data_IF_959764239686
#
_entry.id   IF_959764239686
#
_cell.length_a   1.000
_cell.length_b   1.000
_cell.length_c   1.000
_cell.angle_alpha   90.00
_cell.angle_beta   90.00
_cell.angle_gamma   90.00
#
_symmetry.space_group_name_H-M   'P 1'
#
loop_
_entity.id
_entity.type
_entity.pdbx_description
1 polymer ?
#
# COMPACT_ATOMS: atom_id res chain seq x y z
N UNK A 1 -2.20 -10.52 -13.45
CA UNK A 1 -1.56 -9.56 -13.08
C UNK A 1 -3.72 -8.72 -12.05
N UNK A 2 -3.25 -8.27 -10.80
CA UNK A 2 -4.25 -8.26 -10.45
C UNK A 2 -4.04 -6.88 -9.87
N UNK A 3 -5.52 -6.05 -10.26
CA UNK A 3 -5.58 -4.67 -10.19
C UNK A 3 -6.47 -4.07 -9.08
N UNK A 4 -5.91 -3.39 -8.15
CA UNK A 4 -6.58 -3.16 -7.06
C UNK A 4 -7.16 -1.63 -7.86
N UNK A 5 -8.54 -1.32 -7.60
CA UNK A 5 -9.07 -0.11 -7.36
C UNK A 5 -9.66 0.96 -6.80
N UNK A 6 -9.08 1.73 -6.26
CA UNK A 6 -9.88 2.92 -5.48
C UNK A 6 -10.31 3.91 -5.94
N UNK A 7 -11.65 3.75 -5.60
CA UNK A 7 -12.51 5.70 -5.73
C UNK A 7 -12.36 6.09 -4.27
N UNK A 8 -11.28 6.77 -4.39
CA UNK A 8 -11.09 8.32 -3.55
C UNK A 8 -12.33 9.01 -3.33
N UNK A 9 -13.07 9.53 -4.08
CA UNK A 9 -13.95 10.26 -4.30
C UNK A 9 -14.95 9.30 -3.17
N UNK A 10 -15.04 8.20 -2.80
CA UNK A 10 -15.77 7.73 -1.31
C UNK A 10 -15.22 7.58 -0.62
N UNK A 11 -14.05 8.04 0.00
CA UNK A 11 -12.84 7.88 1.10
C UNK A 11 -13.85 9.03 1.94
N UNK A 12 -14.07 8.81 3.58
CA UNK A 12 -14.55 9.53 4.22
C UNK A 12 -13.58 9.78 5.72
N UNK A 13 -12.21 8.91 4.93
CA UNK A 13 -11.07 9.06 6.31
C UNK A 13 -11.34 8.34 7.50
N UNK A 14 -11.93 7.09 7.31
CA UNK A 14 -12.54 6.44 8.42
C UNK A 14 -11.53 5.61 9.02
N UNK A 15 -10.16 5.43 8.30
CA UNK A 15 -9.08 4.81 8.73
C UNK A 15 -8.72 3.00 8.92
N UNK A 16 -10.18 2.48 8.54
CA UNK A 16 -10.29 1.16 8.78
C UNK A 16 -9.79 0.33 8.14
N UNK A 17 -9.28 0.79 6.47
CA UNK A 17 -8.06 -0.01 5.79
C UNK A 17 -6.71 0.05 6.44
N UNK A 18 -6.39 0.86 6.99
CA UNK A 18 -5.50 1.21 7.56
C UNK A 18 -4.77 0.06 8.57
N UNK A 19 -6.02 -0.05 9.56
CA UNK A 19 -6.24 -1.16 10.86
C UNK A 19 -6.51 -2.31 10.67
N UNK A 20 -6.98 -2.88 9.38
CA UNK A 20 -7.35 -4.03 8.84
C UNK A 20 -5.87 -4.71 8.14
N UNK A 21 -5.16 -3.52 7.62
CA UNK A 21 -3.85 -3.98 6.98
C UNK A 21 -2.70 -4.37 8.44
N UNK A 22 -2.87 -3.36 9.36
CA UNK A 22 -1.93 -3.34 10.26
C UNK A 22 -1.97 -4.79 11.05
N UNK A 23 -3.14 -5.17 11.65
CA UNK A 23 -3.73 -6.20 12.49
C UNK A 23 -3.52 -7.57 11.41
N UNK A 24 -3.77 -7.61 9.94
CA UNK A 24 -3.17 -8.56 9.00
C UNK A 24 -1.76 -8.94 8.66
N UNK A 25 -1.05 -7.61 9.10
CA UNK A 25 0.36 -7.96 8.79
C UNK A 25 1.13 -7.78 9.42
N UNK A 26 0.91 -7.26 10.61
CA UNK A 26 1.74 -6.81 11.64
C UNK A 26 0.90 -7.45 13.04
N UNK A 27 -0.15 -8.16 13.33
CA UNK A 27 -0.90 -8.62 14.41
C UNK A 27 -1.10 -7.49 15.32
N UNK A 28 -1.23 -5.98 14.58
CA UNK A 28 -1.54 -4.78 15.61
C UNK A 28 -2.41 -3.70 15.25
N UNK A 29 -3.45 -3.63 15.76
CA UNK A 29 -4.16 -2.29 15.25
C UNK A 29 -3.07 -0.72 15.69
N UNK A 30 -2.49 -0.94 14.66
CA UNK A 30 -1.73 0.67 14.65
C UNK A 30 -1.62 0.79 13.10
N UNK A 31 -2.27 2.13 12.96
CA UNK A 31 -1.86 2.73 11.14
C UNK A 31 -0.76 3.00 10.94
N UNK A 32 0.53 3.42 11.98
CA UNK A 32 1.75 3.54 11.97
C UNK A 32 2.69 2.39 11.40
N UNK A 33 1.94 1.02 11.37
CA UNK A 33 2.78 -0.22 11.04
C UNK A 33 1.99 -0.56 9.34
N UNK A 34 0.93 -0.09 9.14
CA UNK A 34 0.40 -0.55 8.11
C UNK A 34 0.67 -0.01 6.75
N UNK A 35 0.21 -0.78 5.75
CA UNK A 35 1.17 -0.85 4.09
C UNK A 35 0.21 0.14 2.99
N UNK A 36 -0.91 0.77 3.97
CA UNK A 36 -1.56 1.55 3.47
C UNK A 36 -1.61 2.79 4.24
N UNK A 37 -1.95 3.87 3.74
CA UNK A 37 -1.90 5.40 4.30
C UNK A 37 -3.43 5.79 3.76
N UNK A 38 -3.92 6.70 4.65
CA UNK A 38 -4.96 7.73 4.23
C UNK A 38 -4.26 9.44 5.01
N UNK A 39 -4.47 9.75 3.43
CA UNK A 39 -3.52 11.40 3.44
C UNK A 39 -5.01 12.32 3.80
N UNK A 40 -4.43 13.56 4.07
CA UNK A 40 -5.53 14.51 4.22
C UNK A 40 -4.84 15.86 3.53
N UNK A 41 -5.88 16.23 2.86
CA UNK A 41 -5.65 17.37 1.90
C UNK A 41 -6.46 18.28 2.07
N UNK A 42 -6.11 19.64 2.39
CA UNK A 42 -7.05 20.96 1.59
C UNK A 42 -7.87 20.94 3.00
N UNK A 43 -8.68 21.99 2.42
CA UNK A 43 -10.51 22.43 2.53
C UNK A 43 -11.19 22.46 1.36
N UNK A 44 -12.64 21.96 1.63
CA UNK A 44 -13.15 21.16 2.44
C UNK A 44 -11.85 19.69 2.43
N UNK A 45 -11.64 18.98 3.80
CA UNK A 45 -10.71 17.40 3.83
C UNK A 45 -11.03 16.96 2.53
N UNK A 46 -9.94 16.39 1.84
CA UNK A 46 -10.19 15.34 0.80
C UNK A 46 -9.29 14.38 1.48
N UNK A 47 -9.81 12.92 1.09
CA UNK A 47 -9.25 11.94 1.86
C UNK A 47 -8.53 11.23 1.08
N UNK A 48 -7.43 11.14 0.33
CA UNK A 48 -6.56 10.41 -0.48
C UNK A 48 -6.36 9.06 0.24
N UNK A 49 -6.93 7.59 0.24
CA UNK A 49 -6.03 6.69 0.83
C UNK A 49 -5.17 5.98 -0.85
N UNK A 50 -3.93 6.00 -0.09
CA UNK A 50 -2.53 5.52 -1.07
C UNK A 50 -2.15 4.16 -0.07
N UNK A 51 -1.72 3.33 -1.75
CA UNK A 51 -1.93 1.84 -1.13
C UNK A 51 -0.64 1.79 -2.58
N UNK A 52 0.80 -0.01 -2.36
CA UNK A 52 1.24 -0.22 -3.20
C UNK A 52 0.16 -0.46 -4.72
N UNK A 53 1.14 0.26 -5.50
CA UNK A 53 0.09 0.03 -6.82
C UNK A 53 0.82 -1.14 -7.62
N UNK A 54 1.15 -2.19 -7.10
CA UNK A 54 1.78 -3.16 -7.84
C UNK A 54 2.25 -3.62 -9.26
N UNK A 55 3.23 -2.18 -9.24
CA UNK A 55 3.23 -1.26 -11.21
C UNK A 55 3.92 -2.79 -11.87
N UNK A 56 3.80 -2.59 -12.86
CA UNK A 56 3.47 -3.45 -14.21
C UNK A 56 5.52 -3.41 -14.57
N UNK A 57 5.72 -2.56 -14.22
CA UNK A 57 7.28 -1.74 -14.29
C UNK A 57 7.56 -1.32 -13.32
N UNK A 58 8.06 -1.56 -12.09
CA UNK A 58 8.26 -0.97 -10.67
C UNK A 58 9.59 -0.47 -10.40
N UNK A 59 9.85 1.07 -10.54
CA UNK A 59 11.09 1.52 -10.50
C UNK A 59 11.27 1.52 -8.94
N UNK A 60 10.89 1.25 -8.29
CA UNK A 60 11.45 0.65 -6.80
C UNK A 60 12.43 -0.52 -6.79
N UNK A 61 12.12 -1.74 -7.64
CA UNK A 61 13.15 -2.91 -7.82
C UNK A 61 13.99 -2.26 -8.57
N UNK A 62 13.70 -1.26 -9.84
CA UNK A 62 15.26 -0.70 -10.22
C UNK A 62 16.09 0.05 -9.57
N UNK A 63 15.46 0.96 -8.50
CA UNK A 63 16.42 1.76 -7.24
C UNK A 63 17.13 0.95 -6.24
N UNK A 64 16.59 -0.28 -6.01
CA UNK A 64 16.94 -0.95 -4.69
C UNK A 64 18.60 -1.10 -4.94
N UNK A 65 19.41 -0.62 -4.34
CA UNK A 65 20.99 -1.21 -4.27
C UNK A 65 20.95 -1.99 -3.99
N UNK A 66 20.66 -3.29 -3.49
CA UNK A 66 21.23 -4.35 -2.58
C UNK A 66 21.45 -5.41 -3.66
N UNK A 67 21.99 -6.49 -3.48
CA UNK A 67 21.74 -7.48 -3.97
C UNK A 67 22.13 -8.86 -3.18
N UNK A 68 21.53 -9.53 -3.13
CA UNK A 68 20.21 -9.50 -3.93
C UNK A 68 19.36 -8.56 -4.09
N UNK A 69 18.17 -8.17 -4.77
CA UNK A 69 17.34 -7.55 -4.46
C UNK A 69 16.27 -7.43 -3.48
N UNK A 70 16.25 -6.68 -2.22
CA UNK A 70 15.37 -6.22 -1.22
C UNK A 70 13.60 -6.96 -2.40
N UNK A 71 13.72 -5.87 -2.82
CA UNK A 71 11.96 -6.02 -3.41
C UNK A 71 11.72 -6.72 -4.69
N UNK A 72 11.03 -7.41 -4.67
CA UNK A 72 10.81 -8.73 -6.21
C UNK A 72 9.30 -8.81 -6.08
N UNK A 73 8.82 -9.15 -7.10
CA UNK A 73 7.37 -9.64 -7.69
C UNK A 73 7.14 -10.67 -6.48
N UNK A 74 6.33 -11.08 -6.35
CA UNK A 74 5.89 -12.42 -5.42
C UNK A 74 4.69 -13.06 -6.24
N UNK A 75 4.50 -13.83 -7.35
CA UNK A 75 3.62 -14.42 -7.77
C UNK A 75 2.33 -15.40 -7.29
N UNK A 76 2.76 -15.98 -5.89
CA UNK A 76 1.69 -16.51 -4.92
C UNK A 76 0.65 -14.79 -4.72
N UNK A 77 0.97 -14.32 -4.20
CA UNK A 77 -0.04 -13.03 -4.07
C UNK A 77 -0.78 -12.39 -4.83
N UNK A 78 -1.10 -13.00 -5.55
CA UNK A 78 -1.81 -12.19 -6.61
C UNK A 78 -1.21 -11.19 -7.25
N UNK A 79 0.23 -11.47 -7.48
CA UNK A 79 1.03 -10.41 -8.06
C UNK A 79 1.39 -8.80 -7.59
N UNK A 80 1.46 -8.85 -5.97
CA UNK A 80 2.11 -7.80 -5.43
C UNK A 80 3.53 -7.77 -5.04
N UNK A 81 4.00 -6.69 -4.85
CA UNK A 81 5.51 -6.39 -4.86
C UNK A 81 5.40 -7.29 -2.97
N UNK A 82 6.53 -7.91 -3.00
CA UNK A 82 6.94 -8.28 -1.44
C UNK A 82 8.51 -7.89 -1.28
N UNK A 83 8.96 -7.06 0.10
CA UNK A 83 9.89 -6.69 0.70
C UNK A 83 10.72 -7.18 1.46
N UNK A 84 11.78 -8.09 1.25
CA UNK A 84 12.28 -8.93 2.17
C UNK A 84 12.76 -7.84 3.38
#
# INVERSE_FOLDING_TARGET
MTMLLIAADRCTGCRMCELACSLVKEGAFNPDKSRIWIEFEGMPELFHPNACRSCGKPPCTDACPTEPKSIYRDEKVGGGMKIL
#
